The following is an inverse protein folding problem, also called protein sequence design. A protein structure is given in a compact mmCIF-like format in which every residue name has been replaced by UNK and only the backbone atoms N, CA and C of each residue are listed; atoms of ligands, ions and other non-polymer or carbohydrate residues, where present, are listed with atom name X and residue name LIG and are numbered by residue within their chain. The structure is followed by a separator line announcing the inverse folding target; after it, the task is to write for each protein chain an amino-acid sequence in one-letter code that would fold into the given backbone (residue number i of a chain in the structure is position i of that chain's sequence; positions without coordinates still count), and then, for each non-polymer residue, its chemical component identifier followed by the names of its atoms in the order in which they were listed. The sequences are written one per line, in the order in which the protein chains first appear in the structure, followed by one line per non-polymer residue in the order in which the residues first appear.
data_IF_568600886815
#
_entry.id   IF_568600886815
#
_cell.length_a   1.000
_cell.length_b   1.000
_cell.length_c   1.000
_cell.angle_alpha   90.00
_cell.angle_beta   90.00
_cell.angle_gamma   90.00
#
_symmetry.space_group_name_H-M   'P 1'
#
loop_
_entity.id
_entity.type
_entity.pdbx_description
1 polymer ?
#
# COMPACT_ATOMS: atom_id res chain seq x y z
N UNK A 1 -12.72 8.37 3.36
CA UNK A 1 -11.64 7.48 2.16
C UNK A 1 -11.50 5.90 1.94
N UNK A 2 -11.45 5.48 1.59
CA UNK A 2 -10.62 3.63 1.68
C UNK A 2 -9.54 3.64 0.45
N UNK A 3 -9.01 3.10 1.70
CA UNK A 3 -7.31 2.92 1.25
C UNK A 3 -7.07 1.19 0.57
N UNK A 4 -6.95 1.07 -0.68
CA UNK A 4 -6.59 -0.36 -1.10
C UNK A 4 -5.18 -0.53 -2.04
N UNK A 5 -4.93 -2.04 -2.15
CA UNK A 5 -4.27 -2.64 -3.34
C UNK A 5 -4.22 -3.39 -3.89
N UNK A 6 -4.51 -2.79 -5.46
CA UNK A 6 -4.73 -3.92 -6.36
C UNK A 6 -3.65 -5.32 -6.82
N UNK A 7 -3.77 -6.32 -6.34
CA UNK A 7 -3.56 -7.51 -6.19
C UNK A 7 -3.28 -7.90 -7.43
N UNK A 8 -3.80 -8.14 -8.52
CA UNK A 8 -3.77 -8.34 -9.77
C UNK A 8 -3.93 -7.27 -10.36
N UNK A 9 -3.31 -7.28 -11.71
CA UNK A 9 -3.03 -6.37 -13.36
C UNK A 9 -3.09 -6.96 -14.37
N UNK A 10 -3.71 -6.71 -14.77
CA UNK A 10 -4.06 -7.17 -16.28
C UNK A 10 -2.65 -7.51 -16.97
N UNK A 11 -2.28 -9.05 -17.66
CA UNK A 11 -0.97 -9.41 -18.47
C UNK A 11 -1.09 -8.53 -19.50
N UNK A 12 0.49 -7.98 -19.93
CA UNK A 12 0.48 -7.17 -21.37
C UNK A 12 1.97 -7.84 -21.83
N UNK A 13 2.14 -8.20 -22.81
CA UNK A 13 3.83 -8.60 -23.58
C UNK A 13 4.81 -7.93 -23.11
N UNK A 14 4.34 -6.05 -22.56
CA UNK A 14 5.31 -5.32 -21.87
C UNK A 14 5.18 -5.22 -20.30
N UNK A 15 4.82 -6.56 -20.00
CA UNK A 15 4.76 -6.40 -18.55
C UNK A 15 4.45 -7.80 -17.59
N UNK A 16 5.31 -8.77 -18.98
CA UNK A 16 5.38 -10.25 -18.68
C UNK A 16 6.20 -10.60 -17.81
N UNK A 17 5.73 -11.74 -16.75
CA UNK A 17 7.31 -12.43 -16.14
C UNK A 17 8.16 -12.06 -16.37
N UNK A 18 9.35 -11.39 -15.64
CA UNK A 18 10.93 -11.65 -16.08
C UNK A 18 11.17 -13.51 -15.33
N UNK A 19 12.37 -13.76 -15.87
CA UNK A 19 12.70 -15.52 -15.37
C UNK A 19 13.18 -15.52 -14.02
N UNK A 20 13.57 -13.72 -13.81
CA UNK A 20 13.87 -13.26 -11.77
C UNK A 20 12.48 -13.98 -11.02
N UNK A 21 11.83 -13.20 -11.66
CA UNK A 21 10.45 -12.87 -11.26
C UNK A 21 9.55 -14.56 -11.01
N UNK A 22 9.72 -15.12 -11.96
CA UNK A 22 9.21 -16.41 -11.98
C UNK A 22 9.87 -17.60 -10.88
N UNK A 23 11.28 -17.27 -10.71
CA UNK A 23 12.39 -17.81 -9.67
C UNK A 23 11.98 -17.50 -8.32
N UNK A 24 11.07 -16.34 -7.96
CA UNK A 24 10.53 -16.08 -6.65
C UNK A 24 9.66 -16.93 -5.75
N UNK A 25 9.80 -16.93 -4.31
CA UNK A 25 8.84 -17.99 -4.15
C UNK A 25 7.58 -17.99 -3.86
N UNK A 26 7.13 -19.18 -4.33
CA UNK A 26 5.46 -19.08 -4.29
C UNK A 26 4.40 -18.56 -3.75
N UNK A 27 4.76 -17.60 -2.16
CA UNK A 27 4.00 -16.16 -1.94
C UNK A 27 4.23 -15.03 -3.03
N UNK A 28 5.57 -15.02 -3.86
CA UNK A 28 5.25 -13.94 -4.80
C UNK A 28 4.29 -13.97 -6.17
N UNK A 29 3.64 -15.53 -5.95
CA UNK A 29 2.89 -15.64 -7.75
C UNK A 29 2.02 -16.11 -7.07
N UNK A 30 1.33 -16.30 -8.41
CA UNK A 30 -0.26 -16.81 -8.13
C UNK A 30 -0.51 -18.48 -7.29
N UNK A 31 0.59 -19.28 -7.98
CA UNK A 31 0.06 -20.67 -7.35
C UNK A 31 0.67 -20.87 -5.94
N UNK A 32 1.09 -19.96 -4.88
CA UNK A 32 1.40 -20.46 -3.73
C UNK A 32 0.38 -19.83 -3.01
N UNK A 33 -0.84 -19.07 -3.31
CA UNK A 33 -2.08 -18.74 -2.48
C UNK A 33 -2.87 -19.50 -2.43
N UNK A 34 -3.04 -19.71 -0.48
CA UNK A 34 -3.92 -20.09 0.10
C UNK A 34 -5.02 -20.35 -0.27
N UNK A 35 -6.01 -20.59 -1.18
CA UNK A 35 -7.61 -20.04 -1.80
C UNK A 35 -8.85 -21.33 -0.74
N UNK A 36 -9.37 -20.83 0.34
CA UNK A 36 -10.11 -21.97 0.77
C UNK A 36 -11.63 -22.12 0.37
N UNK A 37 -12.03 -21.90 -0.85
CA UNK A 37 -12.93 -22.35 -1.05
C UNK A 37 -12.67 -22.47 -3.07
N UNK A 38 -13.53 -23.84 -3.33
CA UNK A 38 -13.59 -23.86 -4.90
C UNK A 38 -13.37 -23.31 -5.75
N UNK A 39 -14.47 -22.29 -5.34
CA UNK A 39 -14.93 -21.35 -6.16
C UNK A 39 -13.59 -20.90 -6.56
N UNK A 40 -13.51 -19.79 -5.47
CA UNK A 40 -12.29 -19.03 -5.51
C UNK A 40 -11.39 -19.89 -6.14
N UNK A 41 -11.04 -21.06 -6.44
CA UNK A 41 -9.84 -21.62 -6.96
C UNK A 41 -9.97 -21.92 -8.12
N UNK A 42 -11.41 -22.22 -8.98
CA UNK A 42 -12.11 -21.63 -10.37
C UNK A 42 -11.34 -20.71 -10.66
N UNK A 43 -11.84 -19.53 -10.11
CA UNK A 43 -11.57 -18.16 -10.65
C UNK A 43 -10.38 -17.96 -10.60
N UNK A 44 -9.87 -18.22 -9.06
CA UNK A 44 -7.59 -17.98 -9.94
C UNK A 44 -6.86 -18.89 -10.83
N UNK A 45 -7.81 -19.99 -11.03
CA UNK A 45 -7.02 -20.66 -12.54
C UNK A 45 -7.72 -19.84 -13.96
N UNK A 46 -8.70 -19.21 -13.84
CA UNK A 46 -9.40 -18.42 -14.95
C UNK A 46 -8.25 -17.25 -14.86
N UNK A 47 -8.18 -16.62 -14.12
CA UNK A 47 -7.25 -15.03 -13.99
C UNK A 47 -5.80 -15.59 -14.07
N UNK A 48 -5.11 -16.77 -13.82
CA UNK A 48 -3.81 -16.76 -14.15
C UNK A 48 -3.49 -16.74 -15.65
N UNK A 49 -3.85 -16.72 -16.72
CA UNK A 49 -3.88 -16.66 -17.57
C UNK A 49 -3.93 -14.92 -18.17
N UNK A 50 -4.71 -14.23 -17.66
CA UNK A 50 -4.90 -12.67 -18.26
C UNK A 50 -4.44 -11.58 -17.32
N UNK A 51 -4.06 -11.96 -16.05
CA UNK A 51 -3.31 -10.97 -14.77
C UNK A 51 -2.39 -11.71 -13.98
N UNK A 52 -1.24 -10.86 -14.48
CA UNK A 52 -0.45 -11.04 -13.20
C UNK A 52 -0.49 -10.49 -11.65
N UNK A 53 0.39 -11.24 -10.82
CA UNK A 53 0.44 -10.92 -8.96
C UNK A 53 0.73 -9.30 -9.27
N UNK A 54 -0.05 -8.92 -8.52
CA UNK A 54 1.19 -7.64 -7.93
C UNK A 54 1.43 -7.67 -6.78
N UNK A 55 2.24 -8.01 -5.90
CA UNK A 55 2.23 -7.79 -4.19
C UNK A 55 2.38 -6.55 -4.03
N UNK A 56 2.12 -6.00 -2.64
CA UNK A 56 2.46 -4.91 -1.87
C UNK A 56 3.54 -4.81 -1.90
N UNK A 57 4.39 -3.55 -2.21
CA UNK A 57 5.73 -3.00 -1.94
C UNK A 57 5.96 -2.90 -0.32
N UNK A 58 6.28 -3.60 0.61
CA UNK A 58 6.14 -3.35 2.02
C UNK A 58 7.51 -3.45 2.03
N UNK A 59 8.06 -2.68 2.89
CA UNK A 59 9.31 -2.50 3.79
C UNK A 59 9.53 -2.36 4.90
N UNK A 60 10.73 -2.91 5.65
CA UNK A 60 11.00 -3.09 7.64
C UNK A 60 11.51 -1.68 7.19
N UNK A 61 11.62 -1.67 8.69
CA UNK A 61 12.57 -0.46 9.09
C UNK A 61 14.20 -0.40 8.56
N UNK A 62 14.07 -0.99 8.46
CA UNK A 62 15.71 -1.30 7.57
C UNK A 62 15.88 -1.36 5.48
N UNK A 63 14.46 -1.06 5.16
CA UNK A 63 14.44 -1.16 3.92
C UNK A 63 14.49 -2.39 3.35
N UNK A 64 14.25 -3.18 4.40
CA UNK A 64 14.50 -4.55 3.46
C UNK A 64 12.68 -5.29 2.69
N UNK A 65 12.84 -6.27 1.79
CA UNK A 65 11.17 -6.01 1.51
C UNK A 65 10.79 -7.26 2.36
N UNK A 66 9.41 -6.94 2.92
CA UNK A 66 8.93 -7.42 3.20
C UNK A 66 7.65 -8.98 2.42
N UNK A 67 8.16 -9.87 3.07
CA UNK A 67 7.54 -11.21 2.11
C UNK A 67 6.23 -11.01 2.67
N UNK A 68 5.12 -11.76 1.79
CA UNK A 68 3.43 -11.24 1.53
C UNK A 68 3.07 -12.31 3.00
N UNK A 69 4.08 -13.20 2.83
CA UNK A 69 3.24 -14.38 4.00
C UNK A 69 3.73 -13.48 5.87
N UNK A 70 4.63 -12.50 5.37
CA UNK A 70 4.45 -11.56 7.21
C UNK A 70 4.03 -10.63 7.22
N UNK A 71 3.10 -10.07 6.17
CA UNK A 71 2.44 -8.82 5.84
C UNK A 71 1.79 -8.64 7.36
N UNK A 72 0.76 -9.74 8.00
CA UNK A 72 0.26 -9.42 9.09
C UNK A 72 0.66 -9.36 10.61
N UNK A 73 1.91 -9.80 10.81
CA UNK A 73 3.27 -9.92 11.90
C UNK A 73 3.67 -8.65 11.31
N UNK A 74 4.02 -7.83 11.00
CA UNK A 74 4.88 -6.61 10.44
C UNK A 74 4.64 -5.74 10.24
N UNK A 75 3.00 -5.68 9.52
CA UNK A 75 2.26 -4.35 9.10
C UNK A 75 1.10 -3.94 10.34
N UNK A 76 0.60 -5.10 10.79
CA UNK A 76 -0.11 -4.47 12.10
C UNK A 76 -0.32 -4.19 13.38
N UNK A 77 -0.54 -2.74 13.67
CA UNK A 77 -0.10 -2.09 14.41
C UNK A 77 1.44 -1.68 14.42
N UNK A 78 2.00 -1.62 12.96
CA UNK A 78 3.29 -0.73 13.05
C UNK A 78 2.68 0.96 12.52
N UNK A 79 3.75 1.52 12.70
CA UNK A 79 3.47 3.22 12.35
C UNK A 79 4.47 2.75 11.02
N UNK A 80 3.92 3.60 9.74
CA UNK A 80 4.17 3.50 8.29
C UNK A 80 4.03 4.41 7.72
N UNK A 81 5.01 4.88 6.76
CA UNK A 81 4.75 5.73 5.89
C UNK A 81 4.26 4.80 4.61
N UNK A 82 3.01 5.61 4.08
CA UNK A 82 2.34 4.79 2.85
C UNK A 82 2.68 5.65 1.75
N UNK A 83 2.67 5.18 0.62
CA UNK A 83 2.54 6.25 -0.94
C UNK A 83 1.32 5.55 -1.45
N UNK A 84 0.52 6.04 -1.71
CA UNK A 84 -0.92 5.80 -2.74
C UNK A 84 -1.27 7.17 -3.79
N UNK A 85 -1.85 6.76 -4.81
CA UNK A 85 -2.41 7.66 -5.58
C UNK A 85 -3.78 7.98 -5.08
N UNK A 86 -4.47 9.39 -4.84
CA UNK A 86 -5.98 9.40 -5.27
C UNK A 86 -7.17 9.65 -6.13
N UNK A 87 -7.69 8.32 -6.20
CA UNK A 87 -9.17 8.34 -7.17
C UNK A 87 -10.48 8.86 -6.64
N UNK A 88 -10.91 9.91 -7.29
CA UNK A 88 -12.06 10.12 -6.92
C UNK A 88 -13.08 9.63 -7.77
N UNK A 89 -13.83 9.17 -6.89
CA UNK A 89 -15.19 8.66 -7.81
C UNK A 89 -16.71 9.58 -7.57
N UNK A 90 -17.21 10.00 -8.49
CA UNK A 90 -18.62 10.70 -7.76
C UNK A 90 -19.84 9.89 -8.74
N UNK A 91 -20.55 9.57 -7.89
CA UNK A 91 -21.66 8.10 -8.04
C UNK A 91 -22.79 9.46 -7.86
N UNK A 92 -24.32 9.10 -8.24
CA UNK A 92 -25.21 9.36 -8.42
C UNK A 92 -25.60 10.63 -9.01
N UNK A 93 -27.12 10.68 -9.49
CA UNK A 93 -27.56 12.14 -10.85
C UNK A 93 -27.41 13.20 -10.04
N UNK A 94 -27.85 14.38 -10.62
CA UNK A 94 -27.87 15.60 -10.00
C UNK A 94 -29.33 15.33 -9.12
N UNK A 95 -29.60 16.44 -8.45
CA UNK A 95 -28.98 17.06 -7.34
C UNK A 95 -28.12 16.48 -6.19
N UNK A 96 -28.48 15.14 -5.89
CA UNK A 96 -27.09 14.54 -5.07
C UNK A 96 -26.40 13.49 -5.39
N UNK A 97 -25.50 14.47 -5.94
CA UNK A 97 -23.87 13.85 -6.01
C UNK A 97 -23.01 13.34 -4.81
N UNK A 98 -22.28 12.02 -4.86
CA UNK A 98 -21.52 11.82 -3.38
C UNK A 98 -20.29 11.18 -4.38
N UNK A 99 -19.09 11.98 -3.76
CA UNK A 99 -17.99 11.80 -3.96
C UNK A 99 -17.48 10.69 -3.01
N UNK A 100 -16.64 9.63 -3.44
CA UNK A 100 -15.89 8.97 -2.88
C UNK A 100 -14.26 9.07 -3.36
N UNK A 101 -13.56 9.11 -2.39
CA UNK A 101 -12.13 9.17 -2.34
C UNK A 101 -11.79 7.75 -2.49
N UNK A 102 -10.65 7.54 -2.98
CA UNK A 102 -10.14 5.85 -2.85
C UNK A 102 -8.57 6.06 -2.98
N UNK A 103 -8.03 5.54 -2.15
CA UNK A 103 -6.20 5.83 -1.83
C UNK A 103 -5.72 4.35 -2.44
N UNK A 104 -4.88 4.43 -3.76
CA UNK A 104 -4.59 3.22 -4.22
C UNK A 104 -3.11 3.06 -3.66
N UNK A 105 -2.87 2.74 -2.63
CA UNK A 105 -1.62 2.00 -1.74
C UNK A 105 -0.55 1.08 -3.36
N UNK A 106 0.77 2.02 -2.94
CA UNK A 106 1.64 1.73 -4.04
C UNK A 106 2.43 1.19 -3.41
N UNK A 107 3.16 1.36 -2.27
CA UNK A 107 4.50 1.36 -1.11
C UNK A 107 4.00 1.44 0.21
N UNK A 108 4.82 0.88 1.25
CA UNK A 108 4.68 0.80 2.56
C UNK A 108 6.01 0.84 2.93
N UNK A 109 6.53 1.81 4.58
CA UNK A 109 7.35 1.31 4.66
C UNK A 109 7.44 1.76 6.16
N UNK A 110 7.74 0.71 7.14
CA UNK A 110 7.84 0.35 8.41
C UNK A 110 8.74 1.49 9.00
N UNK A 111 8.41 2.59 10.18
CA UNK A 111 9.04 3.67 11.05
C UNK A 111 9.39 2.91 12.45
N UNK A 112 8.26 2.47 13.15
CA UNK A 112 8.12 1.52 14.42
C UNK A 112 7.31 0.31 14.06
N UNK A 113 8.40 -0.75 14.04
CA UNK A 113 7.07 -2.24 14.20
C UNK A 113 6.63 -2.21 14.97
N UNK A 114 5.63 -3.02 14.99
CA UNK A 114 4.30 -3.42 15.90
C UNK A 114 4.80 -4.02 17.21
N UNK A 115 4.17 -2.93 17.98
CA UNK A 115 4.93 -3.57 19.42
C UNK A 115 4.11 -4.45 19.80
N UNK A 116 4.38 -5.80 20.23
CA UNK A 116 3.85 -7.13 21.04
C UNK A 116 2.52 -6.58 21.69
N UNK A 117 1.69 -7.31 21.48
CA UNK A 117 0.29 -7.23 22.72
C UNK A 117 0.56 -7.01 24.57
N UNK A 118 1.39 -6.34 24.87
CA UNK A 118 2.17 -6.29 26.25
C UNK A 118 0.48 -4.70 26.49
N UNK A 119 -0.68 -5.63 27.72
CA UNK A 119 -1.44 -4.91 27.88
C UNK A 119 -2.69 -4.16 27.02
N UNK A 120 -3.62 -4.09 27.79
CA UNK A 120 -4.71 -3.38 26.87
C UNK A 120 -3.94 -1.99 26.45
N UNK A 121 -3.90 -1.55 25.44
CA UNK A 121 -3.82 0.03 24.52
C UNK A 121 -4.71 0.43 25.11
N UNK A 122 -4.38 1.73 26.52
CA UNK A 122 -4.88 2.67 26.76
C UNK A 122 -4.84 3.47 25.65
N UNK A 123 -5.61 4.74 25.46
CA UNK A 123 -5.64 5.24 24.33
C UNK A 123 -4.51 5.95 24.50
N UNK A 124 -3.97 6.21 23.67
CA UNK A 124 -2.22 6.86 23.77
C UNK A 124 -2.59 7.93 23.70
N UNK A 125 -2.72 9.08 24.05
CA UNK A 125 -3.03 10.72 24.10
C UNK A 125 -2.50 11.01 22.73
N UNK A 126 -3.28 11.55 21.84
CA UNK A 126 -2.76 12.07 20.76
C UNK A 126 -2.24 13.33 20.95
N UNK A 127 -0.52 13.25 20.85
CA UNK A 127 -0.09 14.89 20.93
C UNK A 127 -0.27 14.71 19.38
N UNK A 128 -1.44 15.91 19.41
CA UNK A 128 -2.12 16.51 18.45
C UNK A 128 -0.93 17.33 18.28
N UNK A 129 0.28 17.68 17.47
CA UNK A 129 1.27 18.82 17.29
C UNK A 129 0.93 20.24 17.03
N UNK A 130 0.51 21.03 17.64
CA UNK A 130 0.39 22.04 17.05
C UNK A 130 0.54 23.18 16.42
N UNK A 131 1.28 22.62 15.68
CA UNK A 131 2.31 23.04 14.24
C UNK A 131 2.57 21.59 13.65
N UNK A 132 2.67 21.70 12.43
CA UNK A 132 2.77 21.60 11.31
C UNK A 132 4.01 20.86 10.87
N UNK A 133 4.48 19.94 10.99
CA UNK A 133 5.85 18.85 11.41
C UNK A 133 6.75 19.41 10.09
N UNK A 134 5.86 19.72 8.53
CA UNK A 134 6.01 19.71 7.14
C UNK A 134 6.46 20.93 6.63
N UNK A 135 6.19 21.91 7.87
CA UNK A 135 5.87 23.63 7.35
C UNK A 135 7.13 24.23 6.50
N UNK A 136 8.54 23.87 6.90
CA UNK A 136 9.83 23.93 6.51
C UNK A 136 10.01 23.30 5.21
N UNK A 137 9.10 21.95 4.85
CA UNK A 137 9.19 21.79 3.21
C UNK A 137 8.34 22.81 2.40
N UNK A 138 7.35 23.43 2.56
CA UNK A 138 6.63 24.91 1.81
C UNK A 138 6.93 25.94 1.80
N UNK A 139 7.98 26.08 2.46
CA UNK A 139 8.53 27.59 2.48
C UNK A 139 9.78 27.50 0.92
N UNK A 140 9.06 28.33 -0.04
CA UNK A 140 9.94 28.65 -1.41
C UNK A 140 10.85 29.24 -1.19
N UNK A 141 12.16 28.89 -2.04
CA UNK A 141 13.29 29.94 -1.70
C UNK A 141 13.08 31.45 -1.94
N UNK A 142 13.75 32.30 -1.09
CA UNK A 142 13.05 33.28 -0.38
C UNK A 142 14.24 34.02 -1.51
N UNK A 143 13.77 34.53 -2.67
CA UNK A 143 15.31 35.33 -3.90
C UNK A 143 15.96 36.07 -2.63
N UNK A 144 17.77 35.78 -3.04
CA UNK A 144 18.28 36.28 -2.61
C UNK A 144 18.70 37.71 -3.11
N UNK A 145 18.57 38.61 -2.62
CA UNK A 145 18.30 40.05 -2.70
C UNK A 145 20.13 40.58 -3.03
N UNK A 146 20.94 40.37 -4.21
CA UNK A 146 22.07 41.40 -3.87
C UNK A 146 21.80 42.96 -3.37
N UNK A 147 23.23 43.31 -2.93
CA UNK A 147 23.64 44.31 -2.72
C UNK A 147 24.76 45.24 -3.42
N UNK A 148 24.14 46.00 -4.41
CA UNK A 148 25.51 47.16 -4.54
C UNK A 148 25.30 48.11 -4.28
#
# INVERSE_FOLDING_TARGET
MMFRHAVFKPLTDANAYTEDELALASQYCMEGWCVGSTAARTALNTIRESHRTRPLQAYDMHGALIPPSEYVQKLRGAVVVVRFNVATYVFGQVPKHRHRFVGDVTYIRVLVPPTAPSAPVSPRKRNVHARDPFAALLESPKKAARYY
#
